data_IF_865882336247
#
_entry.id   IF_865882336247
#
_cell.length_a   1.000
_cell.length_b   1.000
_cell.length_c   1.000
_cell.angle_alpha   90.00
_cell.angle_beta   90.00
_cell.angle_gamma   90.00
#
_symmetry.space_group_name_H-M   'P 1'
#
loop_
_entity.id
_entity.type
_entity.pdbx_description
1 polymer ?
#
# COMPACT_ATOMS: atom_id res chain seq x y z
N UNK A 1 30.22 19.59 -43.81
CA UNK A 1 29.80 19.44 -45.14
C UNK A 1 28.26 18.85 -45.10
N UNK A 2 27.74 19.47 -45.64
CA UNK A 2 25.92 18.99 -45.70
C UNK A 2 25.83 17.75 -45.40
N UNK A 3 25.18 17.08 -44.55
CA UNK A 3 24.87 16.00 -44.34
C UNK A 3 23.31 15.50 -44.51
N UNK A 4 22.61 14.41 -45.06
CA UNK A 4 21.36 14.03 -44.92
C UNK A 4 21.33 12.74 -44.39
N UNK A 5 20.27 12.48 -43.60
CA UNK A 5 20.25 11.94 -42.72
C UNK A 5 18.74 11.01 -43.09
N UNK A 6 19.31 10.16 -42.70
CA UNK A 6 17.80 8.96 -42.93
C UNK A 6 16.68 8.98 -41.74
N UNK A 7 15.75 9.06 -41.57
CA UNK A 7 14.93 9.23 -40.79
C UNK A 7 14.30 8.24 -39.99
N UNK A 8 15.02 6.89 -40.41
CA UNK A 8 14.51 5.39 -39.79
C UNK A 8 15.14 4.94 -39.39
N UNK A 9 16.87 4.82 -39.73
CA UNK A 9 17.46 4.51 -38.86
C UNK A 9 19.06 5.63 -37.90
N UNK A 10 18.83 6.99 -38.61
CA UNK A 10 19.54 7.80 -38.04
C UNK A 10 21.11 7.79 -39.19
N UNK A 11 21.53 7.16 -39.79
CA UNK A 11 22.59 7.06 -41.02
C UNK A 11 22.59 8.21 -41.90
N UNK A 12 24.02 8.67 -42.12
CA UNK A 12 24.23 10.36 -42.54
C UNK A 12 25.19 10.27 -43.27
N UNK A 13 24.42 10.58 -44.54
CA UNK A 13 24.88 10.34 -45.79
C UNK A 13 25.73 11.70 -45.91
N UNK A 14 26.78 11.69 -47.24
CA UNK A 14 26.72 12.91 -48.14
C UNK A 14 25.66 13.48 -48.96
N UNK A 15 25.77 14.58 -49.17
CA UNK A 15 24.41 15.50 -50.02
C UNK A 15 23.97 14.65 -51.02
N UNK A 16 25.35 13.86 -51.84
CA UNK A 16 25.05 13.37 -53.14
C UNK A 16 24.01 12.24 -53.36
N UNK A 17 23.93 11.76 -52.16
CA UNK A 17 22.92 10.49 -52.01
C UNK A 17 21.48 10.86 -52.20
N UNK A 18 20.56 10.38 -52.68
CA UNK A 18 19.42 10.78 -52.20
C UNK A 18 18.62 9.84 -51.65
N UNK A 19 18.76 8.45 -51.31
CA UNK A 19 17.93 7.36 -50.20
C UNK A 19 19.38 6.74 -49.96
N UNK A 20 18.60 5.81 -48.61
CA UNK A 20 18.96 5.23 -47.64
C UNK A 20 19.25 4.01 -48.49
N UNK A 21 21.08 3.58 -48.10
CA UNK A 21 21.34 2.15 -49.09
C UNK A 21 20.51 0.96 -47.83
N UNK A 22 20.58 1.25 -46.58
CA UNK A 22 19.76 0.00 -45.75
C UNK A 22 18.46 -0.04 -45.81
N UNK A 23 17.95 1.05 -45.71
CA UNK A 23 16.51 1.48 -45.73
C UNK A 23 15.63 1.75 -47.03
N UNK A 24 16.18 1.82 -48.01
CA UNK A 24 15.59 2.53 -49.01
C UNK A 24 14.70 3.68 -49.12
N UNK A 25 14.46 4.52 -48.14
CA UNK A 25 13.68 5.57 -47.55
C UNK A 25 14.50 6.90 -48.17
N UNK A 26 13.88 8.29 -48.67
CA UNK A 26 14.48 9.02 -48.87
C UNK A 26 15.02 9.93 -48.20
N UNK A 27 16.47 10.79 -48.06
CA UNK A 27 16.90 11.28 -47.24
C UNK A 27 16.34 12.59 -47.11
N UNK A 28 16.45 12.89 -45.70
CA UNK A 28 15.96 14.21 -45.44
C UNK A 28 17.31 15.29 -45.18
N UNK A 29 17.53 16.54 -45.41
CA UNK A 29 18.40 17.42 -45.04
C UNK A 29 18.05 18.10 -43.70
N UNK A 30 19.34 18.21 -43.00
CA UNK A 30 19.14 18.68 -41.87
C UNK A 30 19.06 20.28 -42.18
N UNK A 31 17.38 20.65 -42.49
CA UNK A 31 17.28 22.36 -42.32
C UNK A 31 17.34 23.00 -40.86
N UNK A 32 18.64 23.75 -40.90
CA UNK A 32 18.56 24.59 -39.83
C UNK A 32 17.96 25.47 -39.59
N UNK A 33 17.25 25.67 -37.97
CA UNK A 33 16.26 26.55 -37.77
C UNK A 33 16.58 27.91 -38.15
N UNK A 34 16.20 28.90 -38.58
CA UNK A 34 16.25 30.22 -38.47
C UNK A 34 16.42 30.71 -37.32
N UNK A 35 17.33 31.77 -37.42
CA UNK A 35 17.60 32.44 -36.27
C UNK A 35 16.59 33.97 -36.08
N UNK A 36 16.42 34.10 -35.05
CA UNK A 36 15.55 35.16 -35.03
C UNK A 36 15.68 35.70 -33.37
N UNK A 37 16.63 37.02 -32.71
CA UNK A 37 16.55 37.90 -31.90
C UNK A 37 17.40 37.11 -31.04
N UNK A 38 18.64 37.83 -30.71
CA UNK A 38 19.38 38.44 -30.18
C UNK A 38 19.90 37.75 -28.13
N UNK A 39 20.98 37.63 -28.24
CA UNK A 39 21.47 37.32 -27.13
C UNK A 39 21.87 38.06 -26.13
N UNK A 40 21.53 37.93 -24.77
CA UNK A 40 22.03 38.18 -23.61
C UNK A 40 22.91 37.60 -23.31
N UNK A 41 23.89 37.12 -23.29
CA UNK A 41 25.31 36.21 -22.89
C UNK A 41 25.66 36.55 -21.51
N UNK A 42 25.53 35.40 -20.65
CA UNK A 42 25.93 35.88 -19.48
C UNK A 42 24.73 35.05 -18.12
N UNK A 43 24.83 34.33 -17.39
CA UNK A 43 24.52 33.46 -16.35
C UNK A 43 24.72 31.96 -16.46
N UNK A 44 25.89 31.34 -16.23
CA UNK A 44 25.85 29.52 -15.46
C UNK A 44 24.77 29.77 -14.52
N UNK A 45 23.60 29.04 -14.65
CA UNK A 45 22.50 28.82 -13.61
C UNK A 45 21.95 27.73 -14.17
N UNK A 46 21.79 26.78 -13.26
CA UNK A 46 20.74 25.24 -13.33
C UNK A 46 19.55 26.63 -13.34
N UNK A 47 18.42 25.98 -13.88
CA UNK A 47 17.02 26.60 -14.28
C UNK A 47 16.22 25.50 -13.17
N UNK A 48 16.24 26.90 -12.10
CA UNK A 48 15.75 26.38 -10.76
C UNK A 48 14.28 27.02 -11.73
N UNK A 49 13.18 25.78 -11.05
CA UNK A 49 11.69 26.44 -11.76
C UNK A 49 11.32 27.53 -11.38
N UNK A 50 10.69 28.18 -12.71
CA UNK A 50 10.45 29.56 -12.43
C UNK A 50 9.13 29.08 -11.17
N UNK A 51 8.77 30.69 -10.56
CA UNK A 51 7.35 30.68 -9.76
C UNK A 51 6.29 30.10 -10.37
N UNK A 52 5.83 29.00 -10.73
CA UNK A 52 4.85 28.69 -11.29
C UNK A 52 5.27 27.16 -12.44
N UNK A 53 6.43 26.46 -12.41
CA UNK A 53 7.19 25.34 -13.29
C UNK A 53 7.12 24.39 -12.34
N UNK A 54 6.33 22.91 -12.79
CA UNK A 54 6.53 21.66 -12.12
C UNK A 54 7.81 20.39 -13.15
N UNK A 55 8.49 19.58 -12.38
CA UNK A 55 9.41 18.90 -13.17
C UNK A 55 8.47 17.75 -12.18
N UNK A 56 8.38 16.78 -13.58
CA UNK A 56 8.31 15.24 -13.28
C UNK A 56 9.41 14.29 -13.65
N UNK A 57 10.22 13.26 -12.93
CA UNK A 57 11.18 12.68 -13.28
C UNK A 57 10.40 10.88 -13.62
N UNK A 58 10.94 10.55 -15.03
CA UNK A 58 10.29 9.36 -15.59
C UNK A 58 11.15 8.32 -15.93
N UNK A 59 12.62 8.33 -15.38
CA UNK A 59 13.92 7.94 -15.66
C UNK A 59 13.21 6.60 -15.95
N UNK A 60 12.35 5.91 -15.25
CA UNK A 60 12.14 4.31 -15.21
C UNK A 60 11.14 4.31 -16.73
N UNK A 61 9.96 5.18 -16.95
CA UNK A 61 9.37 4.96 -18.51
C UNK A 61 10.29 4.70 -19.70
N UNK A 62 10.35 3.64 -20.35
CA UNK A 62 10.32 3.23 -21.95
C UNK A 62 10.21 4.53 -22.85
N UNK A 63 11.07 4.78 -24.04
CA UNK A 63 11.11 5.59 -24.73
C UNK A 63 9.09 5.91 -25.27
N UNK A 64 8.73 4.78 -25.60
CA UNK A 64 7.22 4.37 -26.29
C UNK A 64 6.39 5.06 -24.91
N UNK A 65 6.47 4.94 -23.67
CA UNK A 65 5.73 5.51 -22.84
C UNK A 65 5.41 7.17 -22.77
N UNK A 66 6.54 7.54 -22.65
CA UNK A 66 7.29 8.93 -22.84
C UNK A 66 6.31 9.38 -24.12
N UNK A 67 6.47 9.00 -25.69
CA UNK A 67 5.86 9.55 -26.62
C UNK A 67 4.34 9.18 -26.80
N UNK A 68 3.91 8.28 -25.86
CA UNK A 68 2.38 7.93 -25.67
C UNK A 68 1.94 9.09 -24.91
N UNK A 69 2.44 9.20 -23.52
CA UNK A 69 2.59 11.01 -22.76
C UNK A 69 2.03 12.01 -23.15
N UNK A 70 3.58 12.16 -24.44
CA UNK A 70 3.56 13.43 -24.50
C UNK A 70 2.40 14.02 -26.00
N UNK A 71 2.28 12.66 -26.70
CA UNK A 71 0.57 13.20 -27.33
C UNK A 71 -0.64 12.75 -26.82
N UNK A 72 -0.54 12.20 -25.04
CA UNK A 72 -1.45 12.92 -24.88
C UNK A 72 -1.83 14.58 -24.33
N UNK A 73 -0.45 14.73 -23.99
CA UNK A 73 -0.36 16.17 -23.16
C UNK A 73 -0.78 17.56 -24.28
N UNK A 74 -0.09 16.72 -25.72
CA UNK A 74 -0.48 17.79 -26.69
C UNK A 74 -2.20 17.70 -27.02
N UNK A 75 -2.58 16.49 -27.28
CA UNK A 75 -4.21 16.27 -27.13
C UNK A 75 -4.67 17.55 -25.99
N UNK A 76 -4.50 17.10 -25.13
CA UNK A 76 -5.19 18.35 -24.19
C UNK A 76 -4.74 19.63 -24.22
N UNK A 77 -4.53 19.92 -24.88
CA UNK A 77 -3.30 21.15 -24.73
C UNK A 77 -2.89 22.01 -23.72
N UNK A 78 -2.13 21.07 -22.79
CA UNK A 78 -0.82 20.91 -21.88
C UNK A 78 0.62 21.59 -22.50
N UNK A 79 0.95 22.88 -22.12
CA UNK A 79 2.19 23.22 -22.99
C UNK A 79 3.40 23.13 -21.82
N UNK A 80 4.35 22.06 -22.44
CA UNK A 80 5.10 21.47 -21.60
C UNK A 80 6.21 21.56 -22.68
N UNK A 81 7.42 20.86 -21.84
CA UNK A 81 8.42 20.75 -22.50
C UNK A 81 9.72 19.44 -21.75
N UNK A 82 10.15 18.18 -22.63
CA UNK A 82 10.99 17.58 -21.97
C UNK A 82 12.57 17.86 -21.94
N UNK A 83 13.29 17.98 -20.56
CA UNK A 83 14.74 18.19 -20.36
C UNK A 83 15.18 17.17 -19.72
N UNK A 84 15.96 16.64 -20.50
CA UNK A 84 17.07 15.61 -19.91
C UNK A 84 16.07 14.41 -19.49
N UNK A 85 15.06 13.89 -20.33
CA UNK A 85 14.00 12.62 -19.80
C UNK A 85 12.96 13.54 -18.71
N UNK A 86 13.20 14.30 -18.23
CA UNK A 86 12.31 15.20 -17.09
C UNK A 86 11.09 15.98 -17.91
N UNK A 87 9.37 15.99 -17.93
CA UNK A 87 8.56 16.69 -18.34
C UNK A 87 8.67 18.03 -17.22
N UNK A 88 8.69 19.40 -18.07
CA UNK A 88 8.80 20.16 -17.30
C UNK A 88 7.09 21.03 -17.85
N UNK A 89 6.32 21.21 -16.83
CA UNK A 89 5.03 21.82 -17.03
C UNK A 89 4.70 22.81 -16.42
N UNK A 90 3.38 23.91 -16.73
CA UNK A 90 2.92 24.77 -15.77
C UNK A 90 2.41 24.22 -14.59
N UNK A 91 2.53 24.93 -13.33
CA UNK A 91 1.81 24.61 -12.16
C UNK A 91 0.85 24.24 -12.33
N UNK A 92 -0.32 25.29 -12.85
CA UNK A 92 -1.69 25.38 -13.54
C UNK A 92 -2.27 23.98 -13.84
N UNK A 93 -1.03 23.63 -14.93
CA UNK A 93 -1.57 22.17 -15.09
C UNK A 93 -1.35 21.23 -14.75
N UNK A 94 -0.82 20.80 -13.64
CA UNK A 94 -0.82 19.68 -12.40
C UNK A 94 -1.48 18.64 -12.66
N UNK A 95 -2.81 19.17 -12.11
CA UNK A 95 -3.92 18.19 -12.08
C UNK A 95 -4.25 17.77 -13.37
N UNK A 96 -4.07 18.44 -14.23
CA UNK A 96 -4.21 17.74 -15.38
C UNK A 96 -3.13 16.59 -16.20
N UNK A 97 -2.19 17.13 -15.64
CA UNK A 97 -1.01 15.93 -15.91
C UNK A 97 -0.39 14.68 -15.15
N UNK A 98 -1.04 15.13 -14.01
CA UNK A 98 -1.55 13.77 -13.28
C UNK A 98 -2.62 12.74 -13.60
N UNK A 99 -3.52 13.30 -14.05
CA UNK A 99 -4.58 12.31 -14.12
C UNK A 99 -3.98 11.30 -15.89
N UNK A 100 -3.55 12.24 -16.47
CA UNK A 100 -2.87 12.18 -18.31
C UNK A 100 -1.49 10.64 -17.91
N UNK A 101 -0.65 11.36 -16.69
CA UNK A 101 0.38 9.86 -16.28
C UNK A 101 -0.63 8.81 -15.94
N UNK A 102 -1.40 8.87 -14.81
CA UNK A 102 -2.17 7.68 -14.73
C UNK A 102 -2.76 7.04 -15.92
N UNK A 103 -3.47 7.81 -16.45
CA UNK A 103 -3.45 7.12 -17.66
C UNK A 103 -2.80 5.87 -18.59
N UNK A 104 -1.86 6.89 -18.64
CA UNK A 104 -0.39 5.88 -19.29
C UNK A 104 0.10 5.11 -18.88
N UNK A 105 0.30 5.27 -17.03
CA UNK A 105 0.60 4.04 -16.30
C UNK A 105 -0.38 2.75 -16.36
N UNK A 106 -1.35 3.04 -16.25
CA UNK A 106 -2.81 2.04 -16.34
C UNK A 106 -2.84 1.54 -18.20
N UNK A 107 -2.56 2.08 -19.04
CA UNK A 107 -2.09 1.43 -19.87
C UNK A 107 -1.14 0.73 -20.28
N UNK A 108 0.05 0.99 -20.02
CA UNK A 108 1.11 0.06 -19.70
C UNK A 108 1.02 -1.07 -19.36
N UNK A 109 0.66 -1.20 -18.04
CA UNK A 109 -0.21 -2.11 -17.39
C UNK A 109 -1.15 -3.14 -17.53
N UNK A 110 -2.00 -2.52 -18.57
CA UNK A 110 -2.64 -3.23 -19.45
C UNK A 110 -2.35 -3.74 -21.02
N UNK A 111 -1.17 -3.33 -21.33
CA UNK A 111 -0.55 -3.69 -22.15
C UNK A 111 0.92 -4.81 -22.17
N UNK A 112 1.07 -5.37 -20.70
CA UNK A 112 1.38 -6.40 -20.37
C UNK A 112 0.51 -7.40 -21.20
N UNK A 113 1.53 -8.39 -21.84
CA UNK A 113 0.81 -9.57 -22.35
C UNK A 113 0.15 -10.34 -20.41
N UNK A 114 -1.46 -10.93 -20.97
CA UNK A 114 -1.92 -11.38 -20.26
C UNK A 114 -1.58 -12.98 -19.75
N UNK A 115 -1.78 -13.31 -18.93
CA UNK A 115 -1.24 -15.15 -19.15
C UNK A 115 -2.03 -15.66 -20.39
N UNK A 116 -1.20 -16.49 -20.27
CA UNK A 116 -1.81 -17.75 -21.53
C UNK A 116 -2.79 -17.97 -21.24
N UNK A 117 -4.13 -17.75 -21.85
CA UNK A 117 -5.26 -18.37 -21.56
C UNK A 117 -4.99 -20.32 -22.01
N UNK A 118 -4.12 -20.26 -22.51
CA UNK A 118 -4.12 -21.73 -23.23
C UNK A 118 -3.25 -22.70 -21.88
N UNK A 119 -2.64 -22.12 -20.80
CA UNK A 119 -2.11 -22.28 -19.62
C UNK A 119 -3.37 -22.80 -18.47
N UNK A 120 -2.90 -23.47 -17.80
CA UNK A 120 -3.53 -23.71 -16.18
C UNK A 120 -3.00 -22.55 -15.66
N UNK A 121 -3.85 -21.94 -14.93
CA UNK A 121 -4.27 -21.04 -14.02
C UNK A 121 -4.82 -21.20 -13.06
N UNK A 122 -4.53 -20.39 -11.63
CA UNK A 122 -5.22 -20.73 -10.37
C UNK A 122 -5.50 -19.27 -10.26
N UNK A 123 -6.38 -18.64 -9.68
CA UNK A 123 -6.75 -17.80 -9.36
C UNK A 123 -7.34 -17.57 -7.38
N UNK A 124 -6.55 -16.39 -7.31
CA UNK A 124 -6.52 -15.97 -5.66
C UNK A 124 -7.68 -15.11 -5.44
N UNK A 125 -8.64 -15.22 -4.44
CA UNK A 125 -9.93 -14.42 -4.27
C UNK A 125 -9.04 -13.40 -2.89
N UNK A 126 -8.95 -12.08 -3.41
CA UNK A 126 -8.45 -10.66 -2.72
C UNK A 126 -9.57 -10.18 -1.95
N UNK A 127 -10.64 -10.57 -2.32
CA UNK A 127 -12.15 -9.48 -2.02
C UNK A 127 -11.86 -8.66 -0.59
N UNK A 128 -11.39 -9.68 0.51
CA UNK A 128 -11.22 -9.58 1.58
C UNK A 128 -9.47 -8.46 2.00
N UNK A 129 -9.06 -8.05 1.11
CA UNK A 129 -7.45 -7.56 1.37
C UNK A 129 -7.78 -6.34 1.45
N UNK A 130 -6.83 -5.45 2.13
CA UNK A 130 -6.99 -4.49 2.38
C UNK A 130 -5.86 -3.61 1.19
N UNK A 131 -6.26 -2.80 0.52
CA UNK A 131 -5.19 -2.08 -0.55
C UNK A 131 -3.89 -2.03 0.00
N UNK A 132 -3.19 -1.98 1.12
CA UNK A 132 -1.95 -1.69 1.19
C UNK A 132 -1.31 -3.16 1.24
N UNK A 133 -2.35 -4.35 1.44
CA UNK A 133 -1.54 -5.31 1.43
C UNK A 133 -1.78 -6.24 -0.26
N UNK A 134 -2.34 -5.79 -0.74
CA UNK A 134 -2.70 -6.09 -2.09
C UNK A 134 -1.05 -5.55 -2.94
N UNK A 135 -1.31 -4.13 -2.78
CA UNK A 135 0.50 -3.87 -3.13
C UNK A 135 1.64 -4.00 -2.96
N UNK A 136 1.54 -4.59 -1.00
CA UNK A 136 2.69 -5.56 -1.05
C UNK A 136 2.64 -6.75 -2.03
N UNK A 137 1.43 -7.15 -2.03
CA UNK A 137 1.60 -8.94 -3.14
C UNK A 137 2.15 -8.62 -4.09
N UNK A 138 1.82 -7.47 -4.54
CA UNK A 138 2.07 -7.57 -6.48
C UNK A 138 3.57 -7.16 -6.30
N UNK A 139 4.00 -6.48 -5.48
CA UNK A 139 5.64 -5.94 -5.30
C UNK A 139 6.40 -7.47 -4.96
N UNK A 140 5.79 -8.75 -4.39
CA UNK A 140 6.54 -9.51 -4.07
C UNK A 140 6.62 -10.42 -5.49
N UNK A 141 5.42 -10.34 -6.25
CA UNK A 141 5.24 -11.59 -7.34
C UNK A 141 6.17 -10.66 -8.35
N UNK A 142 6.07 -9.08 -8.42
CA UNK A 142 6.82 -9.04 -9.48
C UNK A 142 8.44 -9.51 -8.92
N UNK A 143 8.98 -9.02 -7.58
CA UNK A 143 10.32 -9.50 -7.14
C UNK A 143 10.52 -10.52 -7.74
N UNK A 144 9.79 -11.57 -7.15
CA UNK A 144 9.72 -12.97 -7.55
C UNK A 144 9.63 -13.28 -9.31
N UNK A 145 9.57 -12.42 -10.15
CA UNK A 145 9.37 -12.36 -11.44
C UNK A 145 8.69 -13.77 -11.93
N UNK A 146 7.20 -13.54 -11.55
CA UNK A 146 5.91 -14.49 -11.07
C UNK A 146 4.97 -13.80 -11.93
N UNK A 147 4.70 -14.24 -13.15
CA UNK A 147 3.24 -13.99 -14.51
C UNK A 147 1.90 -13.46 -13.61
N UNK A 148 1.53 -12.48 -13.61
CA UNK A 148 0.35 -12.69 -12.56
C UNK A 148 -0.55 -11.47 -13.54
N UNK A 149 -2.32 -11.96 -13.69
CA UNK A 149 -3.35 -11.02 -14.22
C UNK A 149 -3.60 -11.01 -13.02
N UNK A 150 -4.31 -9.18 -13.09
CA UNK A 150 -5.42 -8.64 -11.82
C UNK A 150 -6.45 -8.56 -12.50
N UNK A 151 -7.25 -9.08 -12.00
CA UNK A 151 -8.89 -8.52 -12.20
C UNK A 151 -9.03 -7.51 -10.95
N UNK A 152 -9.11 -6.11 -11.45
CA UNK A 152 -9.69 -5.07 -10.66
C UNK A 152 -11.31 -5.10 -10.16
N UNK A 153 -11.92 -5.93 -11.16
CA UNK A 153 -13.82 -5.37 -11.12
C UNK A 153 -14.06 -7.09 -10.17
N UNK A 154 -13.37 -7.89 -9.93
CA UNK A 154 -13.50 -9.08 -9.44
C UNK A 154 -12.80 -9.47 -8.00
N UNK A 155 -11.83 -8.87 -7.94
CA UNK A 155 -10.82 -8.70 -7.17
C UNK A 155 -10.23 -10.02 -7.22
N UNK A 156 -9.73 -10.10 -8.10
CA UNK A 156 -8.98 -11.85 -8.62
C UNK A 156 -7.81 -11.40 -9.00
N UNK A 157 -6.52 -12.22 -8.44
CA UNK A 157 -5.56 -12.52 -8.90
C UNK A 157 -5.05 -14.01 -9.58
N UNK A 158 -4.61 -14.01 -10.95
CA UNK A 158 -4.87 -14.93 -11.77
C UNK A 158 -3.34 -15.25 -11.75
N UNK A 159 -2.66 -16.60 -11.67
CA UNK A 159 -1.18 -17.11 -11.83
C UNK A 159 -1.15 -18.24 -12.38
N UNK A 160 -0.27 -18.76 -13.14
CA UNK A 160 0.03 -20.09 -13.92
C UNK A 160 0.29 -20.74 -12.66
N UNK A 161 -0.73 -21.96 -12.84
CA UNK A 161 -0.39 -23.37 -11.68
C UNK A 161 0.82 -23.88 -11.12
N UNK A 162 1.45 -23.77 -12.28
CA UNK A 162 2.99 -23.84 -11.56
C UNK A 162 3.54 -23.04 -11.13
N UNK A 163 3.33 -21.92 -10.59
CA UNK A 163 3.69 -21.15 -9.85
C UNK A 163 2.82 -20.87 -8.52
N UNK A 164 2.14 -21.62 -8.23
CA UNK A 164 0.93 -21.97 -7.43
C UNK A 164 1.63 -21.95 -5.64
N UNK A 165 2.75 -23.04 -5.87
CA UNK A 165 3.56 -23.28 -4.09
C UNK A 165 4.15 -22.35 -3.92
N UNK A 166 4.73 -21.30 -5.41
CA UNK A 166 5.68 -20.17 -5.06
C UNK A 166 4.78 -18.81 -4.70
N UNK A 167 3.12 -18.93 -5.16
CA UNK A 167 2.64 -17.53 -4.59
C UNK A 167 1.90 -17.66 -3.69
N UNK A 168 1.50 -19.09 -3.14
CA UNK A 168 1.14 -19.81 -1.66
C UNK A 168 2.12 -19.19 -0.59
N UNK A 169 3.29 -19.07 -1.14
CA UNK A 169 4.19 -19.41 0.00
C UNK A 169 4.39 -16.98 0.03
N UNK A 170 4.47 -16.98 -1.10
CA UNK A 170 4.33 -15.73 -0.83
C UNK A 170 2.80 -14.67 0.14
N UNK A 171 1.45 -15.62 -0.63
CA UNK A 171 0.59 -14.90 0.02
C UNK A 171 0.57 -15.07 1.86
N UNK A 172 1.30 -16.17 2.05
CA UNK A 172 1.64 -16.63 3.68
C UNK A 172 2.61 -15.72 4.10
N UNK A 173 3.96 -14.95 3.38
CA UNK A 173 4.35 -14.33 3.94
C UNK A 173 4.16 -12.88 4.12
N UNK A 174 2.88 -12.54 3.46
CA UNK A 174 2.16 -11.07 2.74
C UNK A 174 1.30 -11.30 4.50
N UNK A 175 0.54 -12.36 4.66
CA UNK A 175 -0.35 -12.40 5.67
C UNK A 175 0.22 -12.13 6.90
N UNK A 176 1.40 -12.85 6.88
CA UNK A 176 2.28 -13.08 7.95
C UNK A 176 3.07 -11.60 7.97
N UNK A 177 3.23 -10.76 7.28
CA UNK A 177 3.51 -9.58 7.36
C UNK A 177 2.97 -8.63 7.89
N UNK A 178 1.49 -8.57 7.22
CA UNK A 178 0.31 -8.00 7.94
C UNK A 178 -0.47 -8.06 9.02
N UNK A 179 -0.15 -9.27 8.99
CA UNK A 179 -0.14 -9.88 10.46
C UNK A 179 0.72 -10.27 11.41
N UNK A 180 1.62 -9.65 11.18
CA UNK A 180 2.54 -8.85 12.27
C UNK A 180 2.45 -7.81 12.70
N UNK A 181 1.65 -7.32 12.94
CA UNK A 181 1.16 -5.98 13.04
C UNK A 181 -0.40 -6.74 14.42
N UNK A 182 -0.93 -7.94 13.73
CA UNK A 182 -2.11 -8.11 14.30
C UNK A 182 -1.72 -9.30 14.77
N UNK A 183 -1.07 -9.39 16.13
CA UNK A 183 -0.42 -10.80 16.66
C UNK A 183 -1.61 -11.75 16.53
N UNK A 184 -1.30 -13.34 15.79
CA UNK A 184 -1.89 -14.27 15.05
C UNK A 184 -1.89 -14.99 17.09
N UNK A 185 -3.21 -15.11 17.47
CA UNK A 185 -3.40 -15.86 18.50
C UNK A 185 -3.04 -17.37 18.41
N UNK A 186 -1.66 -17.82 18.91
CA UNK A 186 -1.87 -19.16 18.49
C UNK A 186 -3.05 -19.80 19.57
N UNK A 187 -3.48 -20.82 18.48
CA UNK A 187 -4.80 -21.89 19.45
C UNK A 187 -4.52 -22.08 21.10
N UNK A 188 -3.91 -21.27 21.63
CA UNK A 188 -4.22 -21.10 23.19
C UNK A 188 -4.83 -19.73 23.48
N UNK A 189 -4.92 -19.14 22.66
CA UNK A 189 -5.68 -17.90 22.83
C UNK A 189 -7.16 -17.64 23.51
N UNK A 190 -7.83 -18.96 22.66
CA UNK A 190 -9.32 -19.12 23.46
C UNK A 190 -9.03 -19.97 24.74
N UNK A 191 -8.02 -20.46 25.26
CA UNK A 191 -7.91 -21.38 26.16
C UNK A 191 -7.74 -19.87 27.51
N UNK A 192 -6.72 -19.12 27.15
CA UNK A 192 -6.11 -17.99 27.84
C UNK A 192 -7.49 -16.98 28.04
N UNK A 193 -8.24 -16.92 27.35
CA UNK A 193 -8.98 -15.95 27.02
C UNK A 193 -10.46 -16.54 28.44
N UNK A 194 -10.53 -17.87 28.27
CA UNK A 194 -11.36 -18.44 28.83
C UNK A 194 -10.81 -18.51 30.44
N UNK A 195 -9.48 -18.59 30.65
CA UNK A 195 -9.05 -18.24 32.23
C UNK A 195 -9.04 -17.07 32.76
N UNK A 196 -8.09 -16.51 31.63
CA UNK A 196 -8.53 -14.67 31.96
C UNK A 196 -9.96 -14.04 32.70
N UNK A 197 -11.41 -14.47 32.11
CA UNK A 197 -12.38 -14.32 32.38
C UNK A 197 -12.72 -15.44 33.65
N UNK A 198 -12.44 -16.58 34.08
CA UNK A 198 -12.26 -17.09 35.04
C UNK A 198 -11.96 -16.58 36.43
N UNK A 199 -10.45 -16.29 36.16
CA UNK A 199 -10.01 -15.41 37.04
C UNK A 199 -10.10 -14.19 37.23
N UNK A 200 -10.93 -13.16 36.52
CA UNK A 200 -11.67 -12.11 37.02
C UNK A 200 -13.11 -12.07 37.71
N UNK A 201 -13.55 -13.06 36.95
CA UNK A 201 -15.43 -13.69 37.83
C UNK A 201 -14.45 -14.19 39.24
N UNK A 202 -13.76 -14.88 39.20
CA UNK A 202 -13.76 -15.46 40.86
C UNK A 202 -12.94 -13.58 41.87
N UNK A 203 -11.48 -13.88 41.41
CA UNK A 203 -11.02 -12.15 42.32
C UNK A 203 -12.51 -11.00 42.03
N UNK A 204 -13.13 -10.36 41.32
CA UNK A 204 -14.49 -9.97 41.12
C UNK A 204 -15.79 -10.47 42.40
N UNK A 205 -15.98 -11.95 42.60
CA UNK A 205 -16.82 -12.25 43.75
C UNK A 205 -16.23 -12.46 44.80
N UNK A 206 -15.22 -12.70 44.99
CA UNK A 206 -14.26 -12.43 45.94
C UNK A 206 -14.43 -10.74 46.47
N UNK A 207 -13.77 -9.87 46.08
CA UNK A 207 -13.98 -8.17 46.30
C UNK A 207 -15.74 -7.92 46.45
N UNK A 208 -16.08 -8.60 45.81
CA UNK A 208 -17.65 -7.94 46.33
C UNK A 208 -17.82 -8.10 47.51
N UNK A 209 -17.73 -9.60 48.07
CA UNK A 209 -18.03 -10.16 49.68
C UNK A 209 -16.71 -9.21 50.46
N UNK A 210 -15.57 -9.33 50.71
CA UNK A 210 -14.27 -8.72 51.13
C UNK A 210 -13.59 -7.59 50.28
N UNK A 211 -13.66 -6.98 50.31
CA UNK A 211 -12.57 -5.42 49.58
C UNK A 211 -11.15 -4.97 49.68
N UNK A 212 -11.41 -5.68 50.64
CA UNK A 212 -9.54 -5.73 51.64
C UNK A 212 -8.90 -7.02 51.41
N UNK A 213 -9.27 -8.34 51.18
CA UNK A 213 -8.60 -9.43 50.50
C UNK A 213 -7.85 -9.12 49.44
N UNK A 214 -6.42 -9.14 50.17
CA UNK A 214 -5.49 -9.08 49.10
C UNK A 214 -5.11 -10.08 48.45
N UNK A 215 -5.39 -11.07 48.57
CA UNK A 215 -5.59 -12.14 47.08
C UNK A 215 -5.91 -11.75 46.19
N UNK A 216 -7.62 -11.76 46.39
CA UNK A 216 -7.92 -11.33 45.55
C UNK A 216 -7.74 -10.00 44.41
N UNK A 217 -7.29 -8.80 45.55
CA UNK A 217 -6.65 -8.10 44.81
C UNK A 217 -5.17 -8.16 44.02
N UNK A 218 -4.68 -8.92 44.02
CA UNK A 218 -3.21 -9.41 43.62
C UNK A 218 -3.77 -10.54 42.63
N UNK A 219 -4.79 -11.17 42.67
CA UNK A 219 -5.92 -12.13 41.45
C UNK A 219 -6.25 -11.01 40.61
N UNK A 220 -7.29 -10.12 40.87
CA UNK A 220 -8.05 -9.06 40.10
C UNK A 220 -6.26 -7.97 39.00
N UNK A 221 -5.50 -7.96 39.45
CA UNK A 221 -4.38 -7.32 39.11
C UNK A 221 -3.68 -8.30 37.59
N UNK A 222 -3.36 -9.63 37.94
CA UNK A 222 -2.82 -10.38 37.20
C UNK A 222 -3.62 -10.73 36.29
N UNK A 223 -5.18 -11.09 36.52
CA UNK A 223 -5.99 -11.20 35.45
C UNK A 223 -6.28 -10.14 34.67
N UNK A 224 -6.71 -8.81 34.79
CA UNK A 224 -6.74 -7.65 34.04
C UNK A 224 -5.18 -7.36 32.91
N UNK A 225 -4.36 -7.63 33.87
CA UNK A 225 -3.18 -7.93 32.81
C UNK A 225 -3.15 -8.67 32.29
N UNK A 226 -3.33 -10.20 32.35
CA UNK A 226 -3.64 -10.90 31.01
C UNK A 226 -4.47 -10.68 30.04
N UNK A 227 -5.50 -9.72 30.30
CA UNK A 227 -7.16 -10.11 29.12
C UNK A 227 -6.34 -8.84 28.28
N UNK A 228 -5.51 -7.68 29.14
CA UNK A 228 -5.38 -6.42 28.38
C UNK A 228 -3.86 -7.29 27.19
N UNK A 229 -3.11 -7.88 27.61
CA UNK A 229 -2.44 -8.54 26.88
C UNK A 229 -3.27 -9.65 25.62
N UNK A 230 -3.79 -9.99 25.77
CA UNK A 230 -5.12 -10.89 24.47
C UNK A 230 -5.46 -10.25 23.55
N UNK A 231 -4.84 -10.56 22.47
CA UNK A 231 -5.70 -10.18 21.26
C UNK A 231 -7.10 -10.25 21.00
N UNK A 232 -8.32 -9.70 20.77
CA UNK A 232 -9.39 -10.30 20.70
C UNK A 232 -9.86 -11.68 20.06
N UNK A 233 -10.78 -12.54 21.50
CA UNK A 233 -10.45 -13.59 21.69
C UNK A 233 -11.71 -13.96 20.22
N UNK A 234 -11.42 -15.37 19.85
CA UNK A 234 -12.01 -15.91 19.12
C UNK A 234 -14.22 -16.56 19.64
N UNK A 235 -14.70 -15.53 18.79
CA UNK A 235 -16.16 -15.73 19.16
C UNK A 235 -16.76 -14.52 19.75
N UNK A 236 -15.79 -13.42 20.16
CA UNK A 236 -16.14 -12.16 20.82
C UNK A 236 -16.40 -10.95 20.19
N UNK A 237 -17.33 -10.38 19.90
CA UNK A 237 -17.14 -8.69 19.57
C UNK A 237 -16.19 -7.86 20.12
N UNK A 238 -15.72 -6.96 19.39
CA UNK A 238 -14.88 -6.17 19.93
C UNK A 238 -15.18 -5.35 21.09
N UNK A 239 -16.53 -4.62 21.44
CA UNK A 239 -17.17 -4.21 21.45
C UNK A 239 -17.55 -4.63 23.18
N UNK A 240 -17.92 -5.72 23.17
CA UNK A 240 -18.02 -6.76 24.07
C UNK A 240 -17.00 -7.13 24.81
N UNK A 241 -15.49 -7.45 23.99
CA UNK A 241 -14.55 -7.63 24.76
C UNK A 241 -14.02 -5.93 25.78
N UNK A 242 -13.50 -5.35 24.85
CA UNK A 242 -12.95 -3.54 25.21
C UNK A 242 -13.90 -3.43 26.13
N UNK A 243 -15.51 -3.91 26.18
CA UNK A 243 -16.43 -3.39 27.47
C UNK A 243 -15.89 -4.29 28.37
N UNK A 244 -15.26 -5.49 28.52
CA UNK A 244 -15.01 -6.12 29.90
C UNK A 244 -14.30 -6.08 30.57
N UNK A 245 -12.84 -6.29 29.46
CA UNK A 245 -11.69 -5.35 30.10
C UNK A 245 -11.81 -3.73 30.68
N UNK A 246 -12.18 -3.08 30.07
CA UNK A 246 -12.40 -1.50 30.66
C UNK A 246 -13.09 -1.67 31.89
N UNK A 247 -14.10 -2.55 32.36
CA UNK A 247 -14.79 -2.58 33.20
C UNK A 247 -13.69 -3.36 34.44
N UNK A 248 -12.92 -3.97 34.21
CA UNK A 248 -11.79 -4.88 34.76
C UNK A 248 -10.52 -4.02 35.68
N UNK A 249 -10.24 -2.89 34.34
CA UNK A 249 -8.89 -2.23 34.34
C UNK A 249 -10.09 -1.03 35.47
N UNK A 250 -11.36 -0.48 35.37
CA UNK A 250 -11.77 0.85 36.15
C UNK A 250 -11.68 0.04 37.66
N UNK A 251 -12.13 -1.67 38.14
CA UNK A 251 -12.20 -1.80 39.39
C UNK A 251 -10.81 -1.86 40.02
N UNK A 252 -9.52 -2.41 38.75
CA UNK A 252 -8.19 -2.27 39.32
C UNK A 252 -7.78 -0.72 40.06
N UNK A 253 -7.99 -0.26 38.74
CA UNK A 253 -7.95 1.69 39.28
C UNK A 253 -8.63 1.89 40.50
N UNK A 254 -10.04 1.65 40.85
CA UNK A 254 -10.60 1.75 42.17
C UNK A 254 -9.56 1.42 43.39
N UNK A 255 -9.19 -0.17 42.84
CA UNK A 255 -8.01 -0.50 44.55
C UNK A 255 -6.71 0.25 44.65
N UNK A 256 -6.48 0.71 43.62
CA UNK A 256 -5.20 1.71 43.87
C UNK A 256 -5.27 2.89 43.95
N UNK A 257 -6.33 3.36 43.98
CA UNK A 257 -6.80 4.63 44.51
C UNK A 257 -7.22 4.53 46.27
N UNK A 258 -6.16 5.27 47.05
CA UNK A 258 -6.27 5.42 48.72
C UNK A 258 -7.50 6.47 48.99
N UNK A 259 -8.19 7.02 47.94
CA UNK A 259 -9.62 7.54 48.65
C UNK A 259 -10.85 6.75 48.29
N UNK A 260 -10.54 5.69 47.46
CA UNK A 260 -11.71 4.91 46.96
C UNK A 260 -12.87 4.23 47.95
N UNK A 261 -14.00 4.71 47.64
CA UNK A 261 -14.63 4.46 49.04
C UNK A 261 -15.21 2.49 48.91
N UNK A 262 -15.34 2.12 49.55
CA UNK A 262 -15.74 0.81 49.91
C UNK A 262 -16.69 0.10 48.82
N UNK A 263 -17.96 1.17 49.02
CA UNK A 263 -19.13 0.99 48.01
C UNK A 263 -19.13 1.20 46.79
N UNK A 264 -17.59 2.02 46.26
CA UNK A 264 -17.41 2.19 44.46
C UNK A 264 -16.91 0.55 43.97
N UNK A 265 -15.94 0.55 45.30
CA UNK A 265 -14.97 -0.89 44.79
C UNK A 265 -16.05 -2.02 45.14
N UNK A 266 -17.01 -2.77 46.00
CA UNK A 266 -18.37 -3.31 45.85
C UNK A 266 -18.96 -3.06 44.46
N UNK A 267 -19.33 -1.38 43.83
CA UNK A 267 -20.41 -1.76 42.86
C UNK A 267 -19.47 -2.09 41.44
N UNK A 268 -18.32 -1.55 41.42
CA UNK A 268 -17.83 -1.97 40.13
C UNK A 268 -17.16 -3.69 39.64
N UNK A 269 -16.99 -4.54 41.08
CA UNK A 269 -16.55 -5.68 41.50
C UNK A 269 -18.15 -6.22 41.06
N UNK A 270 -19.05 -6.05 41.49
CA UNK A 270 -20.24 -6.74 41.07
C UNK A 270 -20.85 -6.27 39.62
N UNK A 271 -20.95 -5.49 39.03
CA UNK A 271 -20.52 -4.70 37.54
C UNK A 271 -19.53 -5.54 36.85
N UNK A 272 -18.50 -5.76 37.18
CA UNK A 272 -17.56 -6.56 36.61
C UNK A 272 -17.64 -8.46 36.46
N UNK A 273 -18.81 -9.10 37.41
CA UNK A 273 -18.52 -9.83 37.81
C UNK A 273 -20.45 -10.30 36.99
N UNK A 274 -20.82 -9.19 36.95
CA UNK A 274 -22.46 -9.35 36.19
C UNK A 274 -22.21 -9.55 34.71
N UNK A 275 -21.47 -9.06 34.13
CA UNK A 275 -20.89 -9.06 32.83
C UNK A 275 -20.16 -10.21 32.26
N UNK A 276 -19.15 -10.83 32.79
CA UNK A 276 -18.16 -12.25 32.72
C UNK A 276 -19.15 -13.25 33.10
N UNK A 277 -19.80 -13.27 34.23
CA UNK A 277 -21.33 -14.34 34.39
C UNK A 277 -21.45 -15.33 33.16
N UNK A 278 -22.23 -14.46 32.55
CA UNK A 278 -22.68 -15.38 31.16
C UNK A 278 -21.63 -15.89 30.28
N UNK A 279 -20.50 -15.72 30.49
CA UNK A 279 -19.65 -16.71 29.55
C UNK A 279 -17.99 -17.04 30.09
N UNK A 280 -18.47 -17.32 31.61
CA UNK A 280 -17.94 -18.34 32.77
C UNK A 280 -18.89 -19.71 32.94
#
# INVERSE_FOLDING_TARGET
>A
MPVKTCPECGAGYVASVQSCSDCGVPLVADEEPAAGAQAGEGAEGGAEPGEGQIVYSFEEWGNGARVMLDGLLTTAGVTHVWEAGALVVAAGDEDTVDELVDQVDDALLRARPGLDGDREQVDYDLTDWEQPVLDRLGELLAEAEIDYEVDLHARVVSVYAQDEDRVDGLVEDVIAEAGAGRIEGDGDDGLAAQDALSDLFVAADRLLHDTEDSEAVLGLVDAVAAAEALPLPFGFDRDDWDGIVGRAVTLRDLLDDEHAEEADVRAAARDLRSAVRPLV
#
